data_IF_295633285946
#
_entry.id   IF_295633285946
#
_cell.length_a   1.000
_cell.length_b   1.000
_cell.length_c   1.000
_cell.angle_alpha   90.00
_cell.angle_beta   90.00
_cell.angle_gamma   90.00
#
_symmetry.space_group_name_H-M   'P 1'
#
loop_
_entity.id
_entity.type
_entity.pdbx_description
1 polymer ?
#
# COMPACT_ATOMS: atom_id res chain seq x y z
N UNK A 1 8.13 -9.69 -1.64
CA UNK A 1 7.43 -9.24 -2.17
C UNK A 1 6.62 -9.43 -3.15
N UNK A 2 5.74 -10.48 -3.16
CA UNK A 2 5.27 -11.63 -3.98
C UNK A 2 4.23 -11.14 -5.02
N UNK A 3 3.61 -10.00 -4.74
CA UNK A 3 2.73 -9.42 -5.71
C UNK A 3 2.84 -8.47 -6.81
N UNK A 4 4.31 -8.66 -7.47
CA UNK A 4 4.85 -7.69 -8.27
C UNK A 4 4.28 -6.26 -7.83
N UNK A 5 3.88 -5.77 -7.16
CA UNK A 5 3.52 -4.19 -6.85
C UNK A 5 4.11 -3.75 -6.65
N UNK A 6 4.44 -2.55 -7.18
CA UNK A 6 5.52 -1.38 -6.74
C UNK A 6 4.70 -0.33 -5.36
N UNK A 7 5.85 -0.16 -4.68
CA UNK A 7 5.64 0.89 -3.57
C UNK A 7 4.63 2.13 -4.31
N UNK A 8 5.30 2.72 -5.28
CA UNK A 8 4.84 4.09 -6.02
C UNK A 8 3.10 4.24 -6.36
N UNK A 9 3.15 3.00 -6.47
CA UNK A 9 1.65 2.38 -7.41
C UNK A 9 0.31 2.63 -5.79
N UNK A 10 1.59 1.83 -4.59
CA UNK A 10 0.05 1.87 -3.48
C UNK A 10 0.25 3.34 -3.07
N UNK A 11 1.82 4.37 -2.85
CA UNK A 11 1.58 5.25 -2.05
C UNK A 11 0.72 6.53 -3.27
N UNK A 12 0.67 6.50 -4.46
CA UNK A 12 -0.37 6.93 -5.54
C UNK A 12 -1.72 6.43 -4.77
N UNK A 13 -2.04 5.73 -4.96
CA UNK A 13 -3.43 5.08 -4.72
C UNK A 13 -4.00 5.58 -3.04
N UNK A 14 -3.27 5.44 -2.27
CA UNK A 14 -2.95 6.00 -0.70
C UNK A 14 -3.85 7.25 -0.66
N UNK A 15 -2.29 8.12 -1.29
CA UNK A 15 -2.28 9.61 -1.40
C UNK A 15 -0.94 10.17 -0.20
N UNK A 16 0.03 8.92 -0.22
CA UNK A 16 1.25 9.51 0.37
C UNK A 16 2.54 9.43 -0.46
N UNK A 17 3.49 9.50 0.17
CA UNK A 17 4.92 9.45 -0.48
C UNK A 17 5.30 8.63 -0.66
N UNK A 18 6.16 8.06 -1.46
CA UNK A 18 7.01 6.59 -1.54
C UNK A 18 7.69 5.80 -0.40
N UNK A 19 8.02 7.10 0.18
CA UNK A 19 9.03 6.93 1.43
C UNK A 19 8.00 6.70 2.59
N UNK A 20 6.99 7.07 2.64
CA UNK A 20 6.01 6.84 3.42
C UNK A 20 5.63 4.95 3.72
N UNK A 21 5.70 4.80 2.22
CA UNK A 21 5.17 3.31 2.33
C UNK A 21 6.54 2.55 2.77
N UNK A 22 7.47 2.86 1.96
CA UNK A 22 8.92 2.43 2.91
C UNK A 22 8.92 2.51 4.16
N UNK A 23 9.12 3.66 4.87
CA UNK A 23 8.74 3.19 6.32
C UNK A 23 7.74 2.32 7.23
N UNK A 24 6.49 2.63 6.29
CA UNK A 24 5.86 1.11 6.76
C UNK A 24 6.14 -0.41 6.60
N UNK A 25 7.08 -0.85 5.49
CA UNK A 25 7.46 -1.76 4.96
C UNK A 25 8.74 -2.34 5.79
N UNK A 26 9.38 -1.06 6.35
CA UNK A 26 10.87 -1.60 7.62
C UNK A 26 10.01 -1.16 9.30
N UNK A 27 8.72 -1.12 9.35
CA UNK A 27 8.27 -1.22 10.52
C UNK A 27 8.98 0.54 11.21
N UNK A 28 9.07 1.06 10.28
CA UNK A 28 9.65 2.39 10.80
C UNK A 28 8.54 3.39 11.89
N UNK A 29 7.30 3.19 11.29
CA UNK A 29 6.23 3.86 11.27
C UNK A 29 5.30 3.06 11.30
N UNK A 30 4.04 2.80 11.65
CA UNK A 30 2.76 2.61 11.82
C UNK A 30 1.75 3.16 10.92
N UNK A 31 1.22 2.46 9.90
CA UNK A 31 -0.01 3.18 9.17
C UNK A 31 -0.98 3.71 10.15
N UNK A 32 -1.24 4.79 9.96
CA UNK A 32 -3.11 5.44 10.56
C UNK A 32 -4.03 4.15 10.27
N UNK A 33 -4.91 4.25 11.02
CA UNK A 33 -6.14 3.35 10.68
C UNK A 33 -6.76 3.66 8.98
N UNK A 34 -7.05 4.95 8.81
CA UNK A 34 -7.52 5.33 7.40
C UNK A 34 -6.60 4.76 6.08
N UNK A 35 -5.10 4.99 6.64
CA UNK A 35 -4.03 4.28 5.88
C UNK A 35 -4.24 2.73 5.25
N UNK A 36 -4.52 1.96 6.28
CA UNK A 36 -4.66 0.22 6.41
C UNK A 36 -6.04 0.25 5.77
N UNK A 37 -7.12 1.24 5.76
CA UNK A 37 -8.36 0.71 4.89
C UNK A 37 -8.03 1.34 3.58
N UNK A 38 -7.00 2.04 2.91
CA UNK A 38 -7.11 2.57 1.96
C UNK A 38 -6.27 1.50 1.67
N UNK A 39 -5.28 0.94 2.10
CA UNK A 39 -3.98 -0.50 1.72
C UNK A 39 -5.08 -1.91 1.50
N UNK A 40 -6.15 -1.84 2.48
CA UNK A 40 -7.17 -3.19 2.34
C UNK A 40 -7.73 -2.95 0.84
N UNK A 41 -8.12 -1.68 0.53
CA UNK A 41 -8.79 -1.21 -0.39
C UNK A 41 -8.43 -1.57 -2.03
N UNK A 42 -7.02 -0.97 -2.07
CA UNK A 42 -6.26 -1.24 -3.32
C UNK A 42 -5.54 -2.73 -3.31
N UNK A 43 -5.57 -3.58 -2.13
CA UNK A 43 -5.07 -4.95 -2.27
C UNK A 43 -5.89 -6.12 -2.85
N UNK A 44 -7.44 -5.54 -2.68
CA UNK A 44 -8.63 -6.10 -2.75
C UNK A 44 -9.08 -5.92 -4.55
N UNK A 45 -8.70 -4.07 -4.39
CA UNK A 45 -9.13 -4.15 -6.14
C UNK A 45 -7.55 -5.18 -7.06
N UNK A 46 -6.28 -5.31 -6.68
CA UNK A 46 -6.00 -5.99 -7.47
C UNK A 46 -5.37 -6.95 -7.72
N UNK A 47 -6.10 -7.90 -6.38
CA UNK A 47 -6.18 -9.28 -6.18
C UNK A 47 -7.75 -9.52 -7.32
N UNK A 48 -8.35 -8.70 -7.22
CA UNK A 48 -9.20 -9.10 -8.69
C UNK A 48 -9.21 -9.14 -9.98
N UNK A 49 -8.12 -8.04 -10.05
CA UNK A 49 -8.34 -7.81 -11.58
C UNK A 49 -7.28 -8.89 -12.02
N UNK A 50 -6.23 -10.03 -11.18
CA UNK A 50 -5.56 -11.14 -11.51
C UNK A 50 -6.30 -12.44 -11.10
N UNK A 51 -8.35 -12.64 -11.27
CA UNK A 51 -9.01 -13.86 -11.11
C UNK A 51 -9.54 -13.77 -12.61
#
# INVERSE_FOLDING_TARGET
MDLGLFQRDVAKFVGVKTDTVTNWEKDRIKPSENNLRKIKEFLSIKIKKFR
#
